data_IF_458955902983
#
_entry.id   IF_458955902983
#
_cell.length_a   1.000
_cell.length_b   1.000
_cell.length_c   1.000
_cell.angle_alpha   90.00
_cell.angle_beta   90.00
_cell.angle_gamma   90.00
#
_symmetry.space_group_name_H-M   'P 1'
#
loop_
_entity.id
_entity.type
_entity.pdbx_description
1 polymer ?
#
# COMPACT_ATOMS: atom_id res chain seq x y z
N UNK A 1 -9.80 -26.97 13.88
CA UNK A 1 -9.10 -25.87 13.20
C UNK A 1 -9.64 -24.36 13.79
N UNK A 2 -8.96 -23.49 13.80
CA UNK A 2 -9.54 -22.10 14.23
C UNK A 2 -9.77 -21.10 12.94
N UNK A 3 -11.51 -21.42 12.88
CA UNK A 3 -11.32 -19.92 12.08
C UNK A 3 -11.52 -18.76 11.87
N UNK A 4 -10.37 -18.52 11.88
CA UNK A 4 -9.37 -17.13 11.62
C UNK A 4 -10.57 -15.99 11.12
N UNK A 5 -10.75 -15.72 12.30
CA UNK A 5 -11.94 -14.64 11.85
C UNK A 5 -11.53 -13.68 10.48
N UNK A 6 -12.80 -13.80 9.76
CA UNK A 6 -12.44 -12.91 8.60
C UNK A 6 -13.10 -11.35 9.50
N UNK A 7 -12.04 -10.99 10.09
CA UNK A 7 -11.65 -9.42 9.47
C UNK A 7 -11.37 -9.00 8.34
N UNK A 8 -12.43 -8.61 7.36
CA UNK A 8 -12.21 -7.99 6.38
C UNK A 8 -10.92 -6.49 6.46
N UNK A 9 -9.64 -6.63 6.35
CA UNK A 9 -8.66 -5.61 6.32
C UNK A 9 -8.90 -6.13 5.03
N UNK A 10 -9.06 -4.84 4.07
CA UNK A 10 -9.56 -5.02 2.92
C UNK A 10 -8.11 -4.78 2.08
N UNK A 11 -7.56 -3.99 2.64
CA UNK A 11 -5.76 -3.77 2.31
C UNK A 11 -5.02 -4.67 3.44
N UNK A 12 -5.03 -5.88 2.75
CA UNK A 12 -3.68 -6.64 2.77
C UNK A 12 -2.38 -6.29 2.35
N UNK A 13 -0.91 -6.92 2.24
CA UNK A 13 0.23 -7.00 1.27
C UNK A 13 -0.16 -7.05 -0.04
N UNK A 14 -0.95 -7.86 -0.56
CA UNK A 14 -1.11 -8.55 -1.65
C UNK A 14 -2.18 -7.53 -2.23
N UNK A 15 -3.39 -7.16 -1.62
CA UNK A 15 -4.36 -6.32 -2.44
C UNK A 15 -3.52 -4.94 -2.52
N UNK A 16 -2.87 -4.22 -1.85
CA UNK A 16 -1.92 -2.71 -1.82
C UNK A 16 -0.62 -3.08 -2.73
N UNK A 17 0.23 -4.31 -2.95
CA UNK A 17 0.14 -4.64 -4.20
C UNK A 17 -0.39 -4.92 -5.60
N UNK A 18 -1.35 -5.33 -5.87
CA UNK A 18 -1.99 -5.14 -6.77
C UNK A 18 -2.66 -3.27 -7.66
N UNK A 19 -3.32 -3.20 -6.21
CA UNK A 19 -3.25 -1.60 -6.44
C UNK A 19 -2.79 -0.88 -6.74
N UNK A 20 -1.23 -0.85 -6.35
CA UNK A 20 -0.20 0.02 -6.90
C UNK A 20 0.01 -0.35 -8.45
N UNK A 21 0.27 -1.88 -8.28
CA UNK A 21 0.88 -2.19 -9.78
C UNK A 21 -0.12 -2.31 -11.01
N UNK A 22 -1.74 -2.37 -10.67
CA UNK A 22 -2.46 -2.00 -11.49
C UNK A 22 -2.54 -0.18 -12.17
N UNK A 23 -2.42 0.76 -11.51
CA UNK A 23 -2.69 2.07 -11.42
C UNK A 23 -3.81 2.81 -11.37
N UNK A 24 -5.01 1.87 -11.38
CA UNK A 24 -6.23 2.35 -11.15
C UNK A 24 -6.33 3.70 -10.75
N UNK A 25 -7.35 4.36 -10.72
CA UNK A 25 -7.66 6.20 -10.10
C UNK A 25 -8.15 5.69 -9.06
N UNK A 26 -9.15 4.81 -9.00
CA UNK A 26 -10.22 4.98 -8.00
C UNK A 26 -9.65 4.43 -6.47
N UNK A 27 -8.91 3.02 -7.25
CA UNK A 27 -8.34 2.60 -6.11
C UNK A 27 -7.57 3.07 -5.61
N UNK A 28 -6.09 3.89 -6.24
CA UNK A 28 -5.36 5.09 -5.87
C UNK A 28 -5.81 5.96 -5.41
N UNK A 29 -7.02 6.40 -5.12
CA UNK A 29 -7.48 7.79 -4.45
C UNK A 29 -8.11 6.81 -2.90
N UNK A 30 -8.52 5.64 -2.98
CA UNK A 30 -8.62 4.65 -2.19
C UNK A 30 -7.99 4.52 -1.32
N UNK A 31 -6.69 4.35 -1.75
CA UNK A 31 -5.29 3.47 -1.23
C UNK A 31 -4.77 4.58 0.12
N UNK A 32 -5.34 5.86 -0.82
CA UNK A 32 -4.72 7.22 -0.41
C UNK A 32 -5.65 7.59 1.00
N UNK A 33 -6.89 7.44 0.43
CA UNK A 33 -7.61 7.77 1.51
C UNK A 33 -7.29 7.44 2.79
N UNK A 34 -6.77 5.57 2.98
CA UNK A 34 -6.61 4.62 3.56
C UNK A 34 -5.58 4.98 4.23
N UNK A 35 -4.47 5.38 3.90
CA UNK A 35 -3.18 5.31 4.32
C UNK A 35 -3.17 6.85 5.10
N UNK A 36 -3.59 8.05 5.18
CA UNK A 36 -3.70 9.05 5.78
C UNK A 36 -4.96 8.35 6.46
N UNK A 37 -5.80 8.19 7.08
CA UNK A 37 -6.42 7.67 7.61
C UNK A 37 -5.77 6.45 8.71
N UNK A 38 -4.81 5.87 8.78
CA UNK A 38 -4.21 4.67 9.75
C UNK A 38 -2.95 4.52 8.98
N UNK A 39 -2.06 4.36 10.11
CA UNK A 39 -0.75 4.42 9.91
C UNK A 39 -0.36 2.83 10.13
N UNK A 40 -0.94 2.22 10.34
CA UNK A 40 -0.57 0.84 9.60
C UNK A 40 -0.99 0.72 8.37
N UNK A 41 -1.78 1.27 7.86
CA UNK A 41 -1.90 1.32 6.27
C UNK A 41 -0.59 2.10 5.60
N UNK A 42 -0.02 2.38 6.01
CA UNK A 42 1.11 3.49 5.61
C UNK A 42 2.21 2.70 5.88
N UNK A 43 2.16 1.75 6.94
CA UNK A 43 3.61 1.00 6.99
C UNK A 43 3.52 -0.53 6.17
N UNK A 44 1.77 -0.91 5.80
CA UNK A 44 2.03 -1.48 5.10
C UNK A 44 2.38 -1.28 3.43
N UNK A 45 2.43 -0.43 3.04
CA UNK A 45 2.44 0.22 1.79
C UNK A 45 3.89 0.54 1.98
N UNK A 46 4.53 1.20 2.59
CA UNK A 46 6.34 1.02 2.71
C UNK A 46 6.80 -0.20 2.95
N UNK A 47 6.70 -1.37 3.39
CA UNK A 47 6.89 -2.44 3.24
C UNK A 47 6.50 -2.97 1.45
N UNK A 48 5.41 -3.13 1.00
CA UNK A 48 5.34 -3.20 -0.56
C UNK A 48 6.41 -2.50 -1.13
N UNK A 49 6.53 -1.32 -0.82
CA UNK A 49 7.09 -0.52 -2.06
C UNK A 49 8.61 -1.02 -1.80
N UNK A 50 9.21 -1.37 -0.56
CA UNK A 50 10.79 -2.01 0.15
C UNK A 50 10.72 -3.30 -1.04
N UNK A 51 9.97 -4.32 -1.34
CA UNK A 51 10.66 -5.16 -2.30
C UNK A 51 10.43 -3.95 -3.51
N UNK A 52 10.79 -3.20 -4.30
CA UNK A 52 10.96 -2.78 -5.34
C UNK A 52 11.66 -1.37 -5.73
N UNK A 53 12.70 -1.51 -4.63
CA UNK A 53 13.40 -0.62 -4.65
C UNK A 53 14.69 -0.14 -5.46
N UNK A 54 15.21 -1.80 -5.44
CA UNK A 54 16.35 -2.00 -7.06
C UNK A 54 15.76 -1.96 -8.21
N UNK A 55 14.29 -2.00 -8.34
CA UNK A 55 14.01 -1.95 -9.60
C UNK A 55 13.82 -0.53 -10.26
N UNK A 56 14.60 0.39 -11.33
CA UNK A 56 14.29 1.99 -11.42
C UNK A 56 13.25 1.92 -12.31
N UNK A 57 12.71 1.01 -12.94
CA UNK A 57 11.76 1.26 -13.45
C UNK A 57 10.42 1.01 -12.81
N UNK A 58 9.81 0.43 -11.51
CA UNK A 58 8.94 0.39 -11.14
C UNK A 58 8.32 1.79 -10.04
N UNK A 59 8.39 2.97 -10.73
CA UNK A 59 8.30 3.94 -11.07
C UNK A 59 6.83 4.28 -9.93
N UNK A 60 5.79 3.23 -9.49
CA UNK A 60 4.46 3.71 -9.30
C UNK A 60 5.10 2.88 -7.50
N UNK A 61 6.20 2.44 -7.26
CA UNK A 61 5.97 2.07 -6.12
C UNK A 61 7.50 3.33 -5.21
N UNK A 62 8.00 3.76 -6.51
CA UNK A 62 8.33 4.62 -5.67
C UNK A 62 7.81 5.89 -5.86
N UNK A 63 6.94 6.22 -5.76
CA UNK A 63 6.09 7.24 -5.73
C UNK A 63 5.28 6.87 -4.33
N UNK A 64 4.68 6.03 -4.33
CA UNK A 64 3.72 5.35 -3.22
C UNK A 64 5.28 5.11 -1.80
N UNK A 65 6.24 4.82 -2.29
CA UNK A 65 6.89 4.69 -0.63
C UNK A 65 7.15 6.05 -0.16
N UNK A 66 7.57 7.40 -1.18
CA UNK A 66 7.64 8.50 -0.85
C UNK A 66 6.77 9.28 -0.55
N UNK A 67 5.22 9.07 -0.85
CA UNK A 67 4.59 9.73 -0.52
C UNK A 67 3.85 9.16 0.81
N UNK A 68 4.17 7.65 1.19
CA UNK A 68 3.94 7.27 2.54
C UNK A 68 4.90 7.77 3.49
N UNK A 69 6.31 8.16 3.21
CA UNK A 69 7.53 8.15 4.13
C UNK A 69 7.10 10.00 4.47
N UNK A 70 6.66 10.96 3.56
CA UNK A 70 6.19 12.06 3.76
C UNK A 70 5.09 12.04 4.46
N UNK A 71 4.46 11.39 4.90
CA UNK A 71 3.11 11.18 5.83
C UNK A 71 2.81 10.65 6.75
N UNK A 72 4.12 9.94 7.14
CA UNK A 72 4.79 8.92 8.50
C UNK A 72 5.15 9.90 8.96
N UNK A 73 5.80 11.52 9.19
CA UNK A 73 6.13 12.45 10.44
C UNK A 73 5.36 13.20 10.86
#
# INVERSE_FOLDING_TARGET
MLHRHLTHNELTLAAIDDIIGRGKRADWAALRTALLADPKISEKVLRVCAAHVDDPYAQRYHFWKHYAERHAA
#
